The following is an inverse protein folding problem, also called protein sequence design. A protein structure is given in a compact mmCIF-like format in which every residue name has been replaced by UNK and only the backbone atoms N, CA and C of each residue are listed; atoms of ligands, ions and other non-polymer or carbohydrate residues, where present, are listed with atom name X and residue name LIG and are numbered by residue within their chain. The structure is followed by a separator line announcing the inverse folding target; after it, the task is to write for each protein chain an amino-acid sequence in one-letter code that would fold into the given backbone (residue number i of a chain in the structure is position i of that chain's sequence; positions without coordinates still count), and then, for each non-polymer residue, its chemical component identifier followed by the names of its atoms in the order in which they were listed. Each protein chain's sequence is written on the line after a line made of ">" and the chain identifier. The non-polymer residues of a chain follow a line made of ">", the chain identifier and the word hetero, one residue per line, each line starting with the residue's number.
data_IF_160580139311
#
_entry.id   IF_160580139311
#
_cell.length_a   1.000
_cell.length_b   1.000
_cell.length_c   1.000
_cell.angle_alpha   90.00
_cell.angle_beta   90.00
_cell.angle_gamma   90.00
#
_symmetry.space_group_name_H-M   'P 1'
#
loop_
_entity.id
_entity.type
_entity.pdbx_description
1 polymer ?
#
# COMPACT_ATOMS: atom_id res chain seq x y z
N UNK A 1 26.75 -7.84 12.51
CA UNK A 1 25.75 -6.83 13.25
C UNK A 1 25.65 -5.13 13.44
N UNK A 2 27.36 -4.79 13.89
CA UNK A 2 27.84 -3.51 13.74
C UNK A 2 27.08 -2.30 13.14
N UNK A 3 27.06 -2.40 11.61
CA UNK A 3 26.49 -1.49 10.83
C UNK A 3 25.07 -0.91 10.89
N UNK A 4 24.52 -1.64 11.70
CA UNK A 4 22.93 -0.89 11.71
C UNK A 4 22.69 -0.68 13.54
N UNK A 5 23.41 -1.06 13.90
CA UNK A 5 23.45 -0.47 15.73
C UNK A 5 24.21 0.84 15.21
N UNK A 6 25.76 1.28 14.57
CA UNK A 6 26.04 2.37 14.27
C UNK A 6 24.82 3.62 13.88
N UNK A 7 23.52 2.80 12.52
CA UNK A 7 23.08 4.10 12.27
C UNK A 7 21.80 4.18 13.28
N UNK A 8 21.68 3.43 14.23
CA UNK A 8 20.60 3.53 15.02
C UNK A 8 21.38 4.50 16.12
N UNK A 9 22.75 3.91 16.52
CA UNK A 9 22.97 5.46 17.19
C UNK A 9 23.01 6.64 16.73
N UNK A 10 23.45 6.53 15.52
CA UNK A 10 23.30 8.20 14.75
C UNK A 10 22.14 8.66 14.63
N UNK A 11 20.67 8.06 14.64
CA UNK A 11 19.54 8.33 14.43
C UNK A 11 19.19 8.72 15.85
N UNK A 12 19.47 8.21 16.67
CA UNK A 12 19.40 8.70 18.17
C UNK A 12 20.04 9.81 18.95
N UNK A 13 20.91 9.96 18.37
CA UNK A 13 22.28 11.15 18.42
C UNK A 13 21.50 12.16 17.57
N UNK A 14 20.85 12.29 16.73
CA UNK A 14 20.28 12.85 15.82
C UNK A 14 21.99 13.76 14.82
N UNK A 15 22.69 12.62 14.44
CA UNK A 15 23.84 13.06 14.02
C UNK A 15 23.74 13.03 12.72
N UNK A 16 23.85 13.78 11.69
CA UNK A 16 24.78 13.96 10.48
C UNK A 16 25.12 12.69 9.82
N UNK A 17 24.59 11.70 9.39
CA UNK A 17 25.37 10.49 8.43
C UNK A 17 25.95 11.31 6.86
N UNK A 18 26.84 11.46 6.39
CA UNK A 18 27.01 11.43 5.44
C UNK A 18 27.50 10.55 4.83
N UNK A 19 27.24 10.83 3.30
CA UNK A 19 27.67 9.90 1.60
C UNK A 19 28.62 10.50 1.07
N UNK A 20 30.05 9.42 1.40
CA UNK A 20 31.32 10.22 0.41
C UNK A 20 31.67 9.21 -0.58
N UNK A 21 30.89 9.56 -1.64
CA UNK A 21 31.25 8.59 -3.13
C UNK A 21 30.36 7.03 -2.40
N UNK A 22 30.87 6.01 -2.11
CA UNK A 22 30.52 5.00 -1.82
C UNK A 22 30.59 4.03 -0.61
N UNK A 23 31.14 4.94 0.32
CA UNK A 23 31.26 5.16 1.58
C UNK A 23 30.39 6.20 2.68
N UNK A 24 29.57 5.15 3.26
CA UNK A 24 28.92 5.91 4.79
C UNK A 24 29.55 6.58 5.97
N UNK A 25 29.82 7.83 6.38
CA UNK A 25 30.83 8.40 6.84
C UNK A 25 29.89 8.61 8.06
N UNK A 26 30.21 7.84 9.53
CA UNK A 26 29.45 8.09 10.53
C UNK A 26 30.04 9.20 11.55
N UNK A 27 29.93 9.83 12.26
CA UNK A 27 30.20 11.14 13.60
C UNK A 27 31.41 10.51 14.15
N UNK A 28 31.40 8.93 14.23
CA UNK A 28 32.35 8.08 15.21
C UNK A 28 33.61 7.52 14.03
N UNK A 29 33.41 8.57 12.96
CA UNK A 29 34.77 8.15 12.04
C UNK A 29 35.03 6.92 11.16
N UNK A 30 33.49 5.91 12.22
CA UNK A 30 33.70 4.91 10.99
C UNK A 30 33.31 5.15 9.78
N UNK A 31 34.25 4.35 8.61
CA UNK A 31 33.84 4.37 7.12
C UNK A 31 32.66 2.76 6.66
N UNK A 32 31.57 3.18 6.19
CA UNK A 32 31.18 1.45 5.78
C UNK A 32 30.29 2.02 4.44
N UNK A 33 30.74 0.78 4.07
CA UNK A 33 30.26 0.32 2.58
C UNK A 33 28.73 1.15 2.31
N UNK A 34 28.22 1.17 0.96
CA UNK A 34 27.05 1.83 1.08
C UNK A 34 25.88 -0.02 0.47
N UNK A 35 27.08 -0.77 0.37
CA UNK A 35 26.46 -1.72 -0.24
C UNK A 35 26.68 -2.98 1.31
N UNK A 36 26.74 -2.80 2.40
CA UNK A 36 27.22 -3.30 2.98
C UNK A 36 25.75 -4.32 3.44
N UNK A 37 25.28 -5.38 3.12
CA UNK A 37 24.03 -6.07 3.86
C UNK A 37 24.00 -6.24 5.46
N UNK A 38 22.76 -5.83 5.57
CA UNK A 38 22.62 -5.26 6.86
C UNK A 38 21.83 -6.81 7.65
N UNK A 39 21.86 -6.64 8.69
CA UNK A 39 20.99 -7.54 9.81
C UNK A 39 19.62 -8.24 9.50
N UNK A 40 18.64 -6.71 8.73
CA UNK A 40 17.51 -6.64 8.68
C UNK A 40 17.27 -7.55 7.16
N UNK A 41 16.30 -8.73 7.13
CA UNK A 41 15.67 -9.37 6.52
C UNK A 41 14.44 -8.83 5.97
N UNK A 42 13.71 -8.89 4.49
CA UNK A 42 12.79 -8.18 4.60
C UNK A 42 11.70 -9.05 4.45
N UNK A 43 10.28 -9.32 4.98
CA UNK A 43 9.44 -9.73 5.42
C UNK A 43 8.66 -10.47 4.00
N UNK A 44 8.62 -9.18 3.13
CA UNK A 44 7.84 -9.11 1.51
C UNK A 44 8.89 -9.66 0.43
N UNK A 45 9.98 -9.79 0.84
CA UNK A 45 11.12 -10.16 -0.33
C UNK A 45 11.63 -11.83 0.26
N UNK A 46 10.83 -12.72 0.39
CA UNK A 46 11.66 -14.05 1.03
C UNK A 46 13.12 -14.31 1.89
N UNK A 47 12.65 -13.10 2.75
CA UNK A 47 13.95 -12.97 3.77
C UNK A 47 15.67 -12.46 3.19
N UNK A 48 15.29 -11.64 1.71
CA UNK A 48 16.31 -10.62 1.52
C UNK A 48 16.60 -9.70 2.66
N UNK A 49 18.52 -9.94 2.79
CA UNK A 49 18.86 -8.76 3.68
C UNK A 49 18.84 -7.33 2.97
N UNK A 50 18.27 -5.96 3.76
CA UNK A 50 18.64 -4.95 3.24
C UNK A 50 19.92 -4.14 2.91
N UNK A 51 20.52 -3.49 2.06
CA UNK A 51 21.48 -2.58 1.69
C UNK A 51 20.99 -1.68 3.04
N UNK A 52 22.45 -1.17 3.66
CA UNK A 52 22.56 -0.09 4.16
C UNK A 52 22.39 1.70 3.85
N UNK A 53 22.45 1.16 2.52
CA UNK A 53 22.19 2.42 1.69
C UNK A 53 20.68 2.35 2.34
N UNK A 54 19.79 1.27 1.68
CA UNK A 54 18.59 1.68 1.80
C UNK A 54 17.62 2.09 2.93
N UNK A 55 18.48 1.17 4.11
CA UNK A 55 18.34 1.59 5.44
C UNK A 55 18.29 3.53 6.02
N UNK A 56 19.52 3.76 5.31
CA UNK A 56 20.37 5.19 5.68
C UNK A 56 18.65 5.90 4.26
N UNK A 57 18.34 5.64 3.52
CA UNK A 57 17.90 6.30 2.76
C UNK A 57 16.70 6.79 2.90
N UNK A 58 16.14 5.47 3.64
CA UNK A 58 14.65 5.72 4.50
C UNK A 58 14.73 6.49 5.81
N UNK A 59 15.92 6.54 6.38
CA UNK A 59 15.83 7.43 6.98
C UNK A 59 15.75 8.78 7.14
N UNK A 60 16.62 9.76 5.93
CA UNK A 60 16.13 10.63 5.65
C UNK A 60 15.14 11.15 4.70
N UNK A 61 14.13 10.11 4.92
CA UNK A 61 12.89 10.06 3.40
C UNK A 61 11.95 9.73 4.68
N UNK A 62 12.11 10.14 6.15
CA UNK A 62 11.29 9.22 6.35
C UNK A 62 9.77 9.93 6.68
N UNK A 63 9.36 11.57 6.05
CA UNK A 63 8.54 12.40 5.92
C UNK A 63 7.49 12.16 4.74
N UNK A 64 8.48 11.55 3.74
CA UNK A 64 8.05 11.32 2.70
C UNK A 64 6.82 10.68 2.31
N UNK A 65 5.80 10.30 1.55
CA UNK A 65 4.67 9.56 1.05
C UNK A 65 5.31 8.47 0.58
N UNK A 66 5.01 7.49 0.77
CA UNK A 66 5.52 6.28 -0.05
C UNK A 66 6.16 6.45 -1.47
N UNK A 67 4.80 6.43 -1.95
CA UNK A 67 4.54 6.56 -3.34
C UNK A 67 6.08 7.51 -4.06
N UNK A 68 6.34 8.29 -2.80
CA UNK A 68 7.75 9.81 -4.00
C UNK A 68 8.65 9.12 -3.25
N UNK A 69 8.81 8.23 -2.16
CA UNK A 69 10.38 7.86 -1.71
C UNK A 69 10.36 6.13 -2.80
N UNK A 70 9.94 5.75 -3.18
CA UNK A 70 10.07 4.58 -4.06
C UNK A 70 10.29 5.35 -5.45
N UNK A 71 9.85 6.66 -5.99
CA UNK A 71 10.21 7.47 -7.43
C UNK A 71 12.17 7.73 -7.01
N UNK A 72 12.05 8.02 -5.26
CA UNK A 72 13.52 8.62 -5.23
C UNK A 72 14.09 7.48 -5.64
N UNK A 73 13.68 6.44 -4.81
CA UNK A 73 15.00 5.31 -4.78
C UNK A 73 15.06 5.24 -6.19
N UNK A 74 13.94 4.82 -6.84
CA UNK A 74 14.65 4.35 -8.53
C UNK A 74 14.95 5.37 -9.39
N UNK A 75 14.92 6.75 -9.01
CA UNK A 75 16.32 7.69 -9.66
C UNK A 75 17.58 7.46 -8.73
N UNK A 76 17.97 7.10 -7.23
CA UNK A 76 19.40 7.10 -6.78
C UNK A 76 19.82 5.20 -6.90
N UNK A 77 18.63 4.46 -7.29
CA UNK A 77 19.24 3.66 -7.86
C UNK A 77 19.59 2.89 -6.83
N UNK A 78 18.64 3.02 -5.69
CA UNK A 78 18.93 2.45 -3.96
C UNK A 78 17.71 1.34 -3.82
N UNK A 79 18.05 0.21 -3.33
CA UNK A 79 16.99 -0.83 -3.04
C UNK A 79 15.78 0.08 -2.28
N UNK A 80 14.63 -0.93 -2.37
CA UNK A 80 13.41 -0.43 -1.61
C UNK A 80 12.92 -0.92 -0.32
N UNK A 81 12.98 0.07 0.54
CA UNK A 81 12.42 -1.33 2.19
C UNK A 81 10.41 -1.19 1.29
N UNK A 82 10.30 -2.52 1.98
CA UNK A 82 8.98 -2.98 1.84
C UNK A 82 7.96 -1.98 2.57
N UNK A 83 6.33 -1.82 2.42
CA UNK A 83 5.73 -0.95 2.92
C UNK A 83 5.44 -1.63 4.59
N UNK A 84 5.63 -3.11 4.11
CA UNK A 84 5.02 -3.89 5.42
C UNK A 84 5.97 -3.72 6.41
N UNK A 85 7.28 -3.60 6.30
CA UNK A 85 8.77 -3.71 6.84
C UNK A 85 8.84 -2.00 7.31
N UNK A 86 8.55 -0.99 6.64
CA UNK A 86 8.64 0.69 6.73
C UNK A 86 8.95 0.80 8.32
N UNK A 87 7.46 0.64 8.82
CA UNK A 87 7.23 1.37 9.91
C UNK A 87 8.02 0.26 11.13
N UNK A 88 8.07 -0.98 11.24
CA UNK A 88 8.82 -1.33 12.33
C UNK A 88 10.25 -1.05 12.10
N UNK A 89 11.03 -1.04 10.66
CA UNK A 89 12.02 -0.56 10.67
C UNK A 89 12.23 0.85 11.28
N UNK A 90 11.58 1.98 11.20
CA UNK A 90 11.88 3.06 11.15
C UNK A 90 11.33 3.22 12.72
N UNK A 91 10.91 1.93 13.72
CA UNK A 91 10.50 2.25 15.32
C UNK A 91 12.34 1.89 15.81
N UNK A 92 12.35 0.81 15.54
CA UNK A 92 14.07 0.67 15.44
C UNK A 92 15.11 1.13 15.18
N UNK A 93 15.00 1.93 14.32
CA UNK A 93 15.86 2.79 13.95
C UNK A 93 16.14 4.03 14.93
N UNK A 94 14.68 4.52 15.16
CA UNK A 94 14.38 5.85 16.08
C UNK A 94 14.72 5.35 17.30
N UNK A 95 14.86 3.91 17.56
CA UNK A 95 15.35 3.40 19.15
C UNK A 95 14.06 3.23 19.67
N UNK A 96 12.49 3.59 19.59
CA UNK A 96 10.85 3.40 20.15
C UNK A 96 10.85 1.65 20.20
N UNK A 97 11.76 0.92 19.30
CA UNK A 97 11.71 -0.69 19.45
C UNK A 97 13.16 -1.39 19.49
N UNK A 98 13.38 -2.36 20.64
CA UNK A 98 14.47 -2.59 21.18
C UNK A 98 15.25 -3.73 20.15
N UNK A 99 14.10 -4.51 19.55
CA UNK A 99 14.24 -5.51 18.55
C UNK A 99 13.48 -5.56 17.44
N UNK A 100 13.67 -5.84 16.18
CA UNK A 100 12.51 -6.51 14.95
C UNK A 100 12.73 -7.67 15.31
N UNK A 101 11.02 -8.14 15.05
CA UNK A 101 10.64 -9.13 15.03
C UNK A 101 11.37 -9.75 13.33
N UNK A 102 12.59 -10.38 13.49
CA UNK A 102 12.65 -11.14 11.66
C UNK A 102 12.79 -12.24 11.43
N UNK A 103 11.28 -13.12 10.88
CA UNK A 103 11.40 -14.10 10.50
C UNK A 103 12.34 -14.77 9.69
N UNK A 104 13.90 -15.06 9.88
CA UNK A 104 14.16 -15.60 9.55
C UNK A 104 15.85 -16.13 9.44
N UNK A 105 16.14 -16.99 10.41
CA UNK A 105 17.09 -18.26 10.04
C UNK A 105 18.88 -18.32 11.16
N UNK A 106 18.53 -18.49 12.45
CA UNK A 106 19.29 -19.47 13.15
C UNK A 106 18.45 -20.29 13.40
N UNK A 107 18.64 -21.85 14.01
CA UNK A 107 18.31 -22.91 14.22
C UNK A 107 19.17 -23.24 15.74
N UNK A 108 18.50 -22.67 16.75
CA UNK A 108 18.72 -23.47 18.23
C UNK A 108 17.74 -23.63 19.49
N UNK A 109 17.50 -24.53 19.64
CA UNK A 109 16.93 -24.82 20.86
C UNK A 109 15.79 -24.51 21.39
N UNK A 110 14.77 -25.88 21.69
CA UNK A 110 13.63 -25.65 22.29
C UNK A 110 13.59 -25.14 23.83
N UNK A 111 11.98 -24.41 24.06
CA UNK A 111 11.57 -25.31 25.54
C UNK A 111 10.01 -24.13 25.30
N UNK A 112 8.47 -24.73 25.08
CA UNK A 112 8.36 -24.55 25.67
C UNK A 112 7.03 -23.60 26.75
N UNK A 113 5.81 -24.16 25.91
CA UNK A 113 4.15 -23.95 26.27
C UNK A 113 3.89 -22.45 27.15
N UNK A 114 2.53 -21.96 26.42
CA UNK A 114 1.59 -21.15 27.59
C UNK A 114 1.78 -19.78 26.84
N UNK A 115 0.18 -19.84 26.27
CA UNK A 115 -1.51 -18.99 26.12
C UNK A 115 -0.71 -17.16 26.21
N UNK A 116 -2.03 -17.03 24.86
CA UNK A 116 -2.46 -15.90 25.16
C UNK A 116 -1.77 -14.54 24.85
N UNK A 117 -1.76 -13.74 23.78
CA UNK A 117 -3.02 -12.55 23.97
C UNK A 117 -2.97 -11.85 22.69
N UNK A 118 -3.73 -11.49 22.07
CA UNK A 118 -4.31 -11.30 20.60
C UNK A 118 -4.79 -9.35 20.82
N UNK A 119 -3.49 -8.94 21.06
CA UNK A 119 -3.50 -7.52 21.09
C UNK A 119 -4.31 -6.70 20.38
N UNK A 120 -5.27 -6.37 19.97
CA UNK A 120 -6.60 -5.63 18.86
C UNK A 120 -5.37 -4.16 18.84
N UNK A 121 -5.43 -3.49 17.95
CA UNK A 121 -5.48 -2.46 17.43
C UNK A 121 -6.73 -1.78 16.51
N UNK A 122 -7.91 -1.79 17.65
CA UNK A 122 -9.12 -1.19 16.41
C UNK A 122 -8.77 0.14 17.58
N UNK A 123 -8.20 0.90 16.83
CA UNK A 123 -8.83 2.69 16.73
C UNK A 123 -9.89 2.92 16.93
N UNK A 124 -10.49 3.25 17.97
CA UNK A 124 -12.09 3.55 17.67
C UNK A 124 -12.18 4.78 16.87
N UNK A 125 -12.35 4.50 15.44
CA UNK A 125 -12.62 5.58 14.89
C UNK A 125 -14.42 5.98 14.86
N UNK A 126 -14.19 7.45 15.23
CA UNK A 126 -15.91 8.05 15.13
C UNK A 126 -16.53 7.92 13.83
N UNK A 127 -17.70 7.84 14.33
CA UNK A 127 -18.98 7.19 13.44
C UNK A 127 -18.49 8.58 12.13
N UNK A 128 -18.20 10.11 12.71
CA UNK A 128 -17.74 10.65 11.33
C UNK A 128 -16.65 9.93 10.32
N UNK A 129 -15.71 9.51 11.17
CA UNK A 129 -14.34 9.00 10.40
C UNK A 129 -14.71 8.27 9.71
N UNK A 130 -15.09 7.01 9.93
CA UNK A 130 -16.00 6.04 8.54
C UNK A 130 -16.65 6.43 8.02
N UNK A 131 -17.55 7.48 8.42
CA UNK A 131 -18.61 7.87 7.43
C UNK A 131 -17.80 8.67 6.48
N UNK A 132 -16.40 9.49 6.46
CA UNK A 132 -15.82 10.47 5.64
C UNK A 132 -15.07 9.29 5.09
N UNK A 133 -14.11 8.27 5.18
CA UNK A 133 -14.11 7.08 4.58
C UNK A 133 -14.74 6.34 3.64
N UNK A 134 -15.72 6.29 4.40
CA UNK A 134 -16.89 5.54 3.02
C UNK A 134 -17.07 6.49 1.63
N UNK A 135 -17.39 8.09 2.11
CA UNK A 135 -17.27 8.78 1.02
C UNK A 135 -16.55 8.54 0.21
N UNK A 136 -15.13 8.80 0.69
CA UNK A 136 -13.73 8.89 0.00
C UNK A 136 -14.15 7.63 -0.72
N UNK A 137 -14.11 6.36 -0.48
CA UNK A 137 -14.29 5.01 -1.03
C UNK A 137 -15.18 5.33 -2.59
N UNK A 138 -16.58 5.60 -2.26
CA UNK A 138 -17.29 5.88 -3.28
C UNK A 138 -17.05 6.56 -4.52
N UNK A 139 -16.57 7.43 -3.96
CA UNK A 139 -16.16 8.75 -5.03
C UNK A 139 -15.18 8.80 -6.10
N UNK A 140 -14.60 7.07 -5.57
CA UNK A 140 -13.16 6.56 -6.07
C UNK A 140 -14.20 5.78 -7.14
N UNK A 141 -14.93 5.18 -6.75
CA UNK A 141 -15.42 3.77 -7.46
C UNK A 141 -16.38 4.27 -8.67
N UNK A 142 -15.96 3.78 -9.98
CA UNK A 142 -16.16 3.89 -11.19
C UNK A 142 -17.17 2.63 -11.59
N UNK A 143 -18.67 2.71 -11.21
CA UNK A 143 -19.25 1.64 -11.61
C UNK A 143 -19.24 0.90 -13.62
N UNK A 144 -18.37 -0.03 -13.15
CA UNK A 144 -18.12 -0.13 -14.81
C UNK A 144 -18.87 -0.61 -15.88
N UNK A 145 -20.38 -0.95 -15.07
CA UNK A 145 -21.39 -0.86 -16.19
C UNK A 145 -22.67 -1.39 -15.53
N UNK A 146 -23.90 -0.76 -15.38
CA UNK A 146 -24.65 -1.70 -14.81
C UNK A 146 -25.99 -2.52 -16.03
N UNK A 147 -26.96 -3.00 -15.91
CA UNK A 147 -27.80 -3.14 -17.06
C UNK A 147 -28.05 -2.32 -17.65
N UNK A 148 -28.50 -1.25 -17.58
CA UNK A 148 -28.96 -0.22 -18.24
C UNK A 148 -28.18 0.90 -19.02
N UNK A 149 -26.67 0.36 -18.74
CA UNK A 149 -25.37 1.49 -19.28
C UNK A 149 -25.22 -0.09 -20.28
N UNK A 150 -25.31 -1.06 -20.47
CA UNK A 150 -25.20 -1.85 -21.23
C UNK A 150 -25.75 -1.93 -22.71
N UNK A 151 -26.98 -1.19 -22.80
CA UNK A 151 -27.86 -0.75 -23.46
C UNK A 151 -28.12 0.39 -24.15
N UNK A 152 -26.84 1.17 -23.10
CA UNK A 152 -27.13 3.15 -23.48
C UNK A 152 -25.54 2.91 -24.25
N UNK A 153 -25.37 3.05 -25.68
CA UNK A 153 -24.04 2.74 -26.63
C UNK A 153 -24.24 4.09 -26.84
N UNK A 154 -23.04 5.03 -26.11
CA UNK A 154 -23.27 6.90 -26.91
C UNK A 154 -23.11 6.84 -27.92
N UNK A 155 -22.52 6.20 -29.03
CA UNK A 155 -22.69 6.16 -30.35
C UNK A 155 -23.63 5.79 -31.51
N UNK A 156 -24.19 5.08 -30.53
CA UNK A 156 -25.40 4.07 -31.54
C UNK A 156 -26.72 4.06 -30.58
N UNK A 157 -27.58 4.53 -31.42
CA UNK A 157 -29.26 4.46 -30.79
C UNK A 157 -30.13 3.37 -31.61
N UNK A 158 -30.91 2.67 -30.59
CA UNK A 158 -32.13 1.51 -31.05
C UNK A 158 -33.19 2.02 -31.68
N UNK A 159 -33.06 3.70 -32.56
CA UNK A 159 -34.59 4.21 -32.68
C UNK A 159 -35.25 3.48 -34.15
N UNK A 160 -34.13 2.95 -34.75
CA UNK A 160 -34.87 2.07 -35.70
C UNK A 160 -35.55 0.85 -35.23
N UNK A 161 -34.92 0.38 -34.32
CA UNK A 161 -35.87 -1.28 -33.93
C UNK A 161 -37.00 -0.61 -32.61
N UNK A 162 -36.88 0.68 -32.28
CA UNK A 162 -38.19 1.07 -31.32
C UNK A 162 -38.82 1.37 -31.50
N UNK A 163 -38.55 2.08 -32.64
CA UNK A 163 -39.98 2.88 -33.46
C UNK A 163 -41.24 1.79 -33.81
N UNK A 164 -40.86 1.13 -35.16
CA UNK A 164 -41.44 0.00 -35.43
C UNK A 164 -41.96 -1.39 -34.70
N UNK A 165 -41.81 -1.02 -33.59
CA UNK A 165 -42.12 -2.16 -32.62
C UNK A 165 -43.30 -0.84 -31.23
N UNK A 166 -42.76 -0.18 -31.65
CA UNK A 166 -44.14 0.83 -30.65
C UNK A 166 -45.22 0.89 -31.68
N UNK A 167 -44.79 1.77 -33.20
CA UNK A 167 -45.92 1.23 -33.90
C UNK A 167 -46.85 0.20 -33.98
N UNK A 168 -46.01 -1.21 -33.95
CA UNK A 168 -46.61 -2.78 -34.21
C UNK A 168 -47.70 -2.37 -32.66
N UNK A 169 -47.05 -2.76 -31.23
CA UNK A 169 -47.34 -2.64 -30.21
C UNK A 169 -48.59 -1.64 -29.97
N UNK A 170 -48.84 -0.15 -30.73
CA UNK A 170 -50.28 0.39 -30.59
C UNK A 170 -51.37 0.37 -31.55
N UNK A 171 -50.59 -0.62 -32.89
CA UNK A 171 -51.14 -1.37 -33.95
C UNK A 171 -52.16 -1.86 -33.23
N UNK A 172 -51.64 -3.22 -32.17
CA UNK A 172 -52.47 -4.39 -31.74
C UNK A 172 -52.99 -3.96 -30.83
N UNK A 173 -52.74 -2.43 -29.95
CA UNK A 173 -53.42 -2.45 -28.81
C UNK A 173 -54.52 -1.29 -29.15
N UNK A 174 -54.63 -0.92 -30.52
CA UNK A 174 -55.79 -0.28 -31.17
C UNK A 174 -57.01 -0.95 -31.92
N UNK A 175 -56.18 -2.51 -32.39
CA UNK A 175 -57.04 -3.14 -32.66
C UNK A 175 -57.99 -4.20 -31.68
N UNK A 176 -57.47 -4.30 -30.64
CA UNK A 176 -57.74 -4.81 -29.46
C UNK A 176 -59.02 -3.95 -28.89
N UNK A 177 -58.71 -2.88 -28.86
CA UNK A 177 -59.97 -1.61 -28.31
C UNK A 177 -61.00 -2.02 -29.18
N UNK A 178 -60.64 -1.45 -30.60
CA UNK A 178 -62.12 -1.85 -31.76
C UNK A 178 -62.79 -2.75 -31.76
N UNK A 179 -62.02 -4.36 -31.18
CA UNK A 179 -62.43 -5.20 -31.25
C UNK A 179 -63.53 -5.61 -29.72
N UNK A 180 -63.39 -4.80 -29.09
CA UNK A 180 -64.37 -4.53 -27.74
C UNK A 180 -65.51 -3.99 -27.80
N UNK A 181 -65.40 -2.37 -28.89
CA UNK A 181 -66.27 -1.71 -28.61
C UNK A 181 -66.87 -2.13 -29.82
N UNK A 182 -66.97 -3.30 -31.20
CA UNK A 182 -67.87 -3.88 -31.55
C UNK A 182 -69.29 -4.94 -30.95
N UNK A 183 -69.27 -4.70 -29.44
CA UNK A 183 -69.72 -6.06 -28.76
C UNK A 183 -70.75 -5.52 -27.77
#
# INVERSE_FOLDING_TARGET
>A
MEAVQLLREASIKKDPVVLEGDELVFSNGERVPRTARTGLTSKGRGGEQYGLDSLWFLLMNKDLPMRAYYEECKKEGIERVQIIDKRDVLDYLLGKASEIAQSGGSKAVKKEDGTVEAAKGAATATSEDIENDLKEIMSREKVLRTRDSMLVIEARSFKHVLEPLAHCVKKMGDARRAAFEER
#
